data_IF_706344393959
#
_entry.id   IF_706344393959
#
_cell.length_a   1.000
_cell.length_b   1.000
_cell.length_c   1.000
_cell.angle_alpha   90.00
_cell.angle_beta   90.00
_cell.angle_gamma   90.00
#
_symmetry.space_group_name_H-M   'P 1'
#
loop_
_entity.id
_entity.type
_entity.pdbx_description
1 polymer ?
#
# COMPACT_ATOMS: atom_id res chain seq x y z
N UNK A 1 57.53 -7.93 10.15
CA UNK A 1 56.36 -7.79 10.57
C UNK A 1 55.29 -7.54 9.42
N UNK A 2 53.68 -7.49 9.63
CA UNK A 2 53.17 -7.59 8.57
C UNK A 2 51.92 -6.61 9.14
N UNK A 3 51.86 -4.91 8.15
CA UNK A 3 51.21 -3.90 8.31
C UNK A 3 49.85 -3.90 7.69
N UNK A 4 48.72 -3.46 7.83
CA UNK A 4 47.81 -2.98 6.67
C UNK A 4 47.81 -1.43 6.54
N UNK A 5 47.71 -0.97 5.50
CA UNK A 5 47.86 0.94 5.51
C UNK A 5 46.72 0.62 4.47
N UNK A 6 45.93 1.40 5.10
CA UNK A 6 44.33 1.62 4.72
C UNK A 6 44.53 3.23 3.98
N UNK A 7 44.25 3.53 2.58
CA UNK A 7 43.69 5.05 2.31
C UNK A 7 42.62 4.74 1.90
N UNK A 8 42.07 5.97 2.62
CA UNK A 8 40.59 6.58 1.97
C UNK A 8 40.74 7.48 1.55
N UNK A 9 39.73 7.69 0.88
CA UNK A 9 40.05 8.34 -0.94
C UNK A 9 38.56 8.76 -1.01
N UNK A 10 37.83 9.78 -1.41
CA UNK A 10 36.94 10.67 -2.01
C UNK A 10 36.54 10.27 -3.29
N UNK A 11 35.13 10.24 -3.84
CA UNK A 11 34.59 10.29 -5.01
C UNK A 11 35.45 10.70 -6.38
N UNK A 12 36.12 11.64 -5.81
CA UNK A 12 37.11 12.32 -6.84
C UNK A 12 38.65 11.58 -7.02
N UNK A 13 39.04 10.84 -6.45
CA UNK A 13 40.02 10.14 -6.09
C UNK A 13 40.80 10.98 -5.17
N UNK A 14 41.00 11.86 -4.16
CA UNK A 14 41.65 12.64 -3.79
C UNK A 14 41.94 12.04 -2.55
N UNK A 15 42.69 11.99 -1.80
CA UNK A 15 42.88 11.05 -0.24
C UNK A 15 42.55 11.92 0.85
N UNK A 16 42.13 11.33 1.93
CA UNK A 16 41.20 11.95 3.21
C UNK A 16 41.61 11.07 4.48
N UNK A 17 42.17 10.13 4.45
CA UNK A 17 42.16 9.69 5.72
C UNK A 17 43.64 8.51 5.26
N UNK A 18 44.45 8.14 5.88
CA UNK A 18 45.56 7.36 6.43
C UNK A 18 45.52 6.28 7.72
N UNK A 19 45.03 5.15 7.37
CA UNK A 19 45.09 4.38 8.74
C UNK A 19 46.14 3.45 8.56
N UNK A 20 47.16 3.11 9.33
CA UNK A 20 47.72 1.81 9.73
C UNK A 20 47.71 0.73 10.65
N UNK A 21 47.38 0.32 10.44
CA UNK A 21 47.16 -0.97 11.47
C UNK A 21 48.09 -2.50 11.18
N UNK A 22 48.49 -2.74 12.41
CA UNK A 22 49.23 -3.92 12.98
C UNK A 22 49.12 -5.16 12.73
N UNK A 23 49.39 -6.22 12.56
CA UNK A 23 48.37 -7.77 12.53
C UNK A 23 48.93 -8.33 13.89
N UNK A 24 50.04 -7.88 14.60
CA UNK A 24 50.31 -8.37 16.00
C UNK A 24 51.03 -7.01 16.71
N UNK A 25 50.21 -7.21 17.79
CA UNK A 25 50.99 -5.79 19.03
C UNK A 25 50.74 -6.64 20.26
N UNK A 26 52.12 -7.14 20.31
CA UNK A 26 52.77 -7.95 21.61
C UNK A 26 53.61 -7.34 22.12
N UNK A 27 53.42 -5.64 22.76
CA UNK A 27 53.94 -5.37 24.02
C UNK A 27 54.94 -5.98 24.73
N UNK A 28 56.06 -6.41 24.74
CA UNK A 28 56.75 -7.22 25.30
C UNK A 28 58.01 -6.77 26.05
N UNK A 29 58.50 -6.74 27.54
CA UNK A 29 59.94 -5.92 27.53
C UNK A 29 60.55 -7.05 26.71
N UNK A 30 61.01 -6.64 25.52
CA UNK A 30 62.11 -7.56 24.73
C UNK A 30 63.01 -6.81 25.09
N UNK A 31 63.85 -7.10 25.10
CA UNK A 31 65.50 -6.09 24.90
C UNK A 31 65.72 -5.53 23.20
N UNK A 32 65.75 -4.27 23.62
CA UNK A 32 66.01 -4.06 22.05
C UNK A 32 66.58 -4.42 20.95
N UNK A 33 65.94 -5.56 20.17
CA UNK A 33 67.02 -5.93 19.46
C UNK A 33 67.52 -4.80 18.09
N UNK A 34 69.08 -4.81 18.34
CA UNK A 34 69.58 -3.84 17.05
C UNK A 34 69.45 -4.05 15.79
N UNK A 35 68.34 -4.91 15.33
CA UNK A 35 67.56 -5.00 14.23
C UNK A 35 66.21 -5.11 14.41
N UNK A 36 65.75 -4.25 13.75
CA UNK A 36 64.27 -4.59 13.66
C UNK A 36 64.21 -5.46 12.30
N UNK A 37 62.73 -6.14 12.34
CA UNK A 37 62.24 -7.08 11.47
C UNK A 37 61.85 -6.47 10.47
N UNK A 38 62.10 -6.72 9.29
CA UNK A 38 61.84 -6.23 7.62
C UNK A 38 60.19 -6.40 7.87
N UNK A 39 59.46 -4.73 7.41
CA UNK A 39 58.17 -4.28 7.25
C UNK A 39 57.49 -4.96 6.19
N UNK A 40 56.78 -5.45 6.47
CA UNK A 40 55.66 -5.67 4.93
C UNK A 40 54.45 -5.18 4.84
N UNK A 41 53.88 -4.19 4.04
CA UNK A 41 53.19 -3.01 4.08
C UNK A 41 52.01 -3.77 3.10
N UNK A 42 51.46 -3.90 3.20
CA UNK A 42 50.09 -4.39 2.49
C UNK A 42 49.03 -2.83 2.18
N UNK A 43 49.12 -2.33 1.15
CA UNK A 43 48.27 -1.48 1.11
C UNK A 43 46.84 -1.51 0.70
N UNK A 44 45.82 -1.14 1.03
CA UNK A 44 44.40 -1.15 0.89
C UNK A 44 43.78 0.18 0.44
N UNK A 45 43.20 0.56 -0.63
CA UNK A 45 42.11 1.43 -0.66
C UNK A 45 41.01 1.48 -0.67
N UNK A 46 40.42 2.79 0.18
CA UNK A 46 39.07 2.37 0.67
C UNK A 46 38.62 3.49 -0.61
N UNK A 47 37.45 3.13 -0.66
CA UNK A 47 36.56 4.62 -1.72
C UNK A 47 35.15 4.39 -0.95
N UNK A 48 34.25 5.54 -0.69
CA UNK A 48 33.26 5.47 -0.02
C UNK A 48 32.38 4.87 -1.32
N UNK A 49 31.15 3.89 -0.33
CA UNK A 49 30.23 3.30 -1.32
C UNK A 49 29.11 4.03 -0.93
N UNK A 50 28.33 4.24 -2.08
CA UNK A 50 26.76 4.80 -1.88
C UNK A 50 26.27 3.82 -0.90
N UNK A 51 25.71 4.52 -0.33
CA UNK A 51 24.87 4.35 0.56
C UNK A 51 23.46 3.32 0.34
N UNK A 52 22.42 2.69 1.23
CA UNK A 52 21.81 1.53 0.69
C UNK A 52 20.42 3.26 0.34
N UNK A 53 19.86 2.61 -1.04
CA UNK A 53 19.03 3.78 -1.19
C UNK A 53 17.72 3.34 -0.44
N UNK A 54 17.04 4.87 -0.19
CA UNK A 54 15.69 4.64 0.87
C UNK A 54 14.64 3.76 -0.13
N UNK A 55 14.29 3.68 0.97
CA UNK A 55 13.13 2.46 1.04
C UNK A 55 11.39 3.20 0.36
N UNK A 56 11.71 4.26 -0.37
CA UNK A 56 10.12 5.27 -1.06
C UNK A 56 9.83 4.33 -2.15
N UNK A 57 10.87 3.38 -2.20
CA UNK A 57 9.73 2.65 -3.47
C UNK A 57 8.66 1.85 -2.84
N UNK A 58 9.44 1.16 -1.44
CA UNK A 58 8.00 0.25 -1.29
C UNK A 58 7.07 1.03 -0.65
N UNK A 59 6.76 2.46 -0.05
CA UNK A 59 6.18 3.18 0.40
C UNK A 59 5.20 3.40 -1.09
N UNK A 60 5.80 4.11 -2.07
CA UNK A 60 4.93 4.10 -3.09
C UNK A 60 4.08 3.37 -3.03
N UNK A 61 4.57 1.81 -3.40
CA UNK A 61 3.74 0.72 -3.87
C UNK A 61 2.47 0.33 -2.99
N UNK A 62 3.03 0.65 -1.90
CA UNK A 62 1.70 0.41 -0.97
C UNK A 62 0.54 1.86 -0.90
N UNK A 63 1.02 3.22 -1.08
CA UNK A 63 0.32 3.91 -1.36
C UNK A 63 -0.31 3.84 -3.13
N UNK A 64 -0.01 2.91 -4.10
CA UNK A 64 -0.67 2.72 -5.35
C UNK A 64 -1.63 1.47 -4.66
N UNK A 65 -1.23 0.83 -4.10
CA UNK A 65 -2.27 -0.26 -3.95
C UNK A 65 -3.60 0.20 -3.20
N UNK A 66 -3.15 1.01 -1.70
CA UNK A 66 -4.34 1.51 -1.19
C UNK A 66 -5.19 2.47 -2.28
N UNK A 67 -4.87 3.37 -3.14
CA UNK A 67 -5.61 3.97 -4.06
C UNK A 67 -6.12 3.37 -5.07
N UNK A 68 -6.26 1.90 -5.15
CA UNK A 68 -6.69 1.07 -5.98
C UNK A 68 -7.46 0.00 -5.39
N UNK A 69 -7.73 0.29 -4.04
CA UNK A 69 -8.78 -0.57 -3.31
C UNK A 69 -9.68 0.18 -2.71
N UNK A 70 -9.47 2.21 -2.69
CA UNK A 70 -10.35 3.20 -2.27
C UNK A 70 -10.78 3.02 -3.50
N UNK A 71 -10.44 3.35 -5.19
CA UNK A 71 -11.44 3.20 -5.74
C UNK A 71 -12.14 2.13 -6.28
N UNK A 72 -11.58 0.85 -6.39
CA UNK A 72 -12.68 0.19 -6.15
C UNK A 72 -13.75 0.21 -5.47
N UNK A 73 -13.62 0.29 -4.47
CA UNK A 73 -14.56 0.47 -3.37
C UNK A 73 -15.43 1.33 -3.01
N UNK A 74 -15.24 2.90 -3.67
CA UNK A 74 -15.96 3.73 -4.39
C UNK A 74 -16.84 3.11 -5.64
N UNK A 75 -16.30 2.26 -5.99
CA UNK A 75 -17.05 2.21 -7.45
C UNK A 75 -17.93 0.91 -7.36
N UNK A 76 -17.80 0.31 -5.90
CA UNK A 76 -18.47 -0.75 -4.85
C UNK A 76 -20.22 -0.17 -4.74
N UNK A 77 -21.06 0.43 -5.42
CA UNK A 77 -22.08 0.17 -4.48
C UNK A 77 -22.96 1.36 -4.07
N UNK A 78 -22.54 2.42 -4.31
CA UNK A 78 -23.20 3.74 -3.22
C UNK A 78 -24.28 3.71 -4.15
N UNK A 79 -25.00 2.83 -4.97
CA UNK A 79 -26.16 2.92 -5.44
C UNK A 79 -27.43 2.75 -4.48
N UNK A 80 -27.59 4.30 -3.80
CA UNK A 80 -28.58 4.51 -2.73
C UNK A 80 -29.78 3.21 -2.70
N UNK A 81 -29.68 2.80 -1.90
CA UNK A 81 -31.00 1.52 -1.46
C UNK A 81 -32.09 1.89 -1.84
N UNK A 82 -32.81 3.11 -2.17
CA UNK A 82 -33.54 3.75 -2.84
C UNK A 82 -33.88 3.41 -4.25
N UNK A 83 -32.77 3.97 -5.40
CA UNK A 83 -32.45 3.48 -6.45
C UNK A 83 -32.99 2.01 -6.51
N UNK A 84 -32.70 1.35 -5.85
CA UNK A 84 -32.74 -0.54 -6.40
C UNK A 84 -34.08 -0.89 -5.74
N UNK A 85 -34.91 -0.24 -5.12
CA UNK A 85 -36.01 -0.98 -4.48
C UNK A 85 -37.30 -0.18 -4.98
N UNK A 86 -37.02 1.09 -5.88
CA UNK A 86 -37.83 1.76 -6.36
C UNK A 86 -38.52 1.51 -7.24
N UNK A 87 -38.14 0.70 -8.59
CA UNK A 87 -39.02 0.41 -9.21
C UNK A 87 -39.70 -1.22 -8.79
N UNK A 88 -39.63 -1.39 -7.54
CA UNK A 88 -40.42 -1.92 -6.96
C UNK A 88 -41.49 -1.46 -6.23
N UNK A 89 -41.51 -0.36 -5.49
CA UNK A 89 -41.86 0.82 -4.58
C UNK A 89 -43.21 1.49 -5.39
N UNK A 90 -42.78 1.80 -6.88
CA UNK A 90 -43.45 2.68 -7.24
C UNK A 90 -44.98 1.47 -8.09
N UNK A 91 -44.20 0.30 -9.17
CA UNK A 91 -45.43 -0.44 -9.15
C UNK A 91 -46.36 -1.03 -7.92
N UNK A 92 -46.15 -1.29 -6.61
CA UNK A 92 -46.80 -1.85 -5.50
C UNK A 92 -47.80 -0.65 -5.22
N UNK A 93 -47.67 0.53 -4.73
CA UNK A 93 -48.37 1.85 -4.26
C UNK A 93 -49.61 1.87 -6.25
N UNK A 94 -49.18 1.94 -7.14
CA UNK A 94 -49.73 2.02 -8.03
C UNK A 94 -51.09 0.54 -8.01
N UNK A 95 -50.58 -0.31 -7.53
CA UNK A 95 -51.83 -1.30 -7.89
C UNK A 95 -52.44 -1.38 -6.12
N UNK A 96 -52.02 -1.18 -5.52
CA UNK A 96 -52.71 -0.99 -4.04
C UNK A 96 -53.43 0.15 -4.13
N UNK A 97 -53.46 1.58 -5.17
CA UNK A 97 -54.07 2.18 -5.09
C UNK A 97 -55.41 1.80 -6.12
N UNK A 98 -55.29 1.31 -6.88
CA UNK A 98 -56.35 0.50 -8.19
C UNK A 98 -57.24 0.32 -6.68
N UNK A 99 -56.59 -0.81 -6.21
CA UNK A 99 -57.66 -2.35 -5.37
C UNK A 99 -58.48 -1.56 -4.45
N UNK A 100 -57.30 -0.46 -3.99
CA UNK A 100 -58.45 0.69 -2.57
C UNK A 100 -59.50 1.23 -3.69
N UNK A 101 -59.18 1.84 -5.03
CA UNK A 101 -60.22 2.85 -5.63
C UNK A 101 -61.70 1.84 -6.18
N UNK A 102 -61.24 0.75 -6.00
CA UNK A 102 -62.34 -0.58 -6.31
C UNK A 102 -63.33 -1.40 -5.48
N UNK A 103 -62.48 -0.74 -4.19
CA UNK A 103 -63.08 -1.32 -3.18
C UNK A 103 -64.07 -0.19 -2.22
N UNK A 104 -63.77 1.36 -2.83
CA UNK A 104 -64.67 2.14 -2.68
C UNK A 104 -65.65 2.38 -3.43
N UNK A 105 -66.12 1.89 -5.01
CA UNK A 105 -66.95 1.84 -5.99
C UNK A 105 -67.69 0.40 -5.68
N UNK A 106 -67.61 -0.45 -4.59
CA UNK A 106 -68.43 -1.26 -4.23
C UNK A 106 -69.60 -0.94 -3.36
N UNK A 107 -69.85 0.04 -4.06
CA UNK A 107 -71.22 0.28 -3.45
C UNK A 107 -72.80 -1.22 -2.98
N UNK A 108 -73.15 -0.38 -1.65
CA UNK A 108 -74.58 -1.07 -1.39
C UNK A 108 -75.26 -1.06 -2.32
N UNK A 109 -75.85 -2.15 -2.60
CA UNK A 109 -77.99 -2.18 -2.19
C UNK A 109 -78.40 -1.49 -3.39
N UNK A 110 -79.45 -1.96 -4.27
CA UNK A 110 -80.06 -1.12 -4.89
C UNK A 110 -81.61 -2.40 -5.70
N UNK A 111 -82.41 -2.47 -5.26
CA UNK A 111 -83.22 -3.36 -6.07
C UNK A 111 -84.08 -2.71 -7.10
N UNK A 112 -84.33 -3.23 -8.28
CA UNK A 112 -85.16 -2.75 -9.57
C UNK A 112 -85.64 -3.96 -10.41
N UNK A 113 -86.39 -4.15 -10.71
CA UNK A 113 -86.68 -5.16 -11.39
C UNK A 113 -87.42 -5.07 -12.86
N UNK A 114 -87.47 -5.60 -13.56
CA UNK A 114 -88.64 -5.99 -14.83
C UNK A 114 -87.96 -6.56 -16.11
N UNK A 115 -88.50 -7.65 -16.49
CA UNK A 115 -88.74 -8.10 -17.55
C UNK A 115 -87.94 -8.23 -18.90
N UNK A 116 -88.13 -9.22 -19.63
CA UNK A 116 -88.23 -9.52 -20.67
C UNK A 116 -87.11 -10.99 -21.28
N UNK A 117 -87.99 -11.52 -21.80
CA UNK A 117 -87.31 -12.51 -22.71
C UNK A 117 -87.54 -14.00 -22.02
N UNK A 118 -88.86 -15.10 -23.00
CA UNK A 118 -89.11 -15.32 -24.27
C UNK A 118 -88.09 -16.54 -24.91
N UNK A 119 -89.18 -17.26 -25.14
CA UNK A 119 -89.48 -18.96 -25.66
C UNK A 119 -89.67 -19.80 -24.59
#
# INVERSE_FOLDING_TARGET
MKAKLVVSVNDLGSPVAIHLATSQFECYPRKIFSRLPALSLALDVQRPTVGASPETLRYLQRLEKQREEMARAEQGDHRSFFAKYWTYIVPALILFLVISSVQETGSGGGNGGGGSGGR
#
